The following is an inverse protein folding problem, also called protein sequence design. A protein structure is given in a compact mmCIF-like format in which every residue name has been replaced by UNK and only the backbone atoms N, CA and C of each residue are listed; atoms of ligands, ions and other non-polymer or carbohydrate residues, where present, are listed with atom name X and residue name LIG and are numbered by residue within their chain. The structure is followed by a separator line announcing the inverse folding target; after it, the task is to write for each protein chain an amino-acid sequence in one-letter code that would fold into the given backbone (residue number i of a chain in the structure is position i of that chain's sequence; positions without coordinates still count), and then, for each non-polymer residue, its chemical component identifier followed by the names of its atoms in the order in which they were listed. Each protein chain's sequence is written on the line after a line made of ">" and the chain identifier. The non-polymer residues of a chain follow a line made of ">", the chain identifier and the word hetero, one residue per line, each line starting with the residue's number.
data_IF_174603885584
#
_entry.id   IF_174603885584
#
_cell.length_a   1.000
_cell.length_b   1.000
_cell.length_c   1.000
_cell.angle_alpha   90.00
_cell.angle_beta   90.00
_cell.angle_gamma   90.00
#
_symmetry.space_group_name_H-M   'P 1'
#
loop_
_entity.id
_entity.type
_entity.pdbx_description
1 polymer ?
#
# COMPACT_ATOMS: atom_id res chain seq x y z
N UNK A 1 6.20 13.47 7.53
CA UNK A 1 6.80 12.38 6.90
C UNK A 1 6.46 12.71 5.58
N UNK A 2 7.35 12.14 4.86
CA UNK A 2 7.23 12.30 3.39
C UNK A 2 6.03 10.99 2.63
N UNK A 3 5.27 11.23 1.46
CA UNK A 3 4.43 10.32 1.44
C UNK A 3 4.73 9.90 0.25
N UNK A 4 5.21 8.69 -0.43
CA UNK A 4 5.07 8.33 -1.93
C UNK A 4 4.03 7.46 -2.01
N UNK A 5 3.91 7.54 -3.56
CA UNK A 5 2.99 6.36 -4.12
C UNK A 5 3.51 4.76 -4.94
N UNK A 6 3.89 3.78 -4.91
CA UNK A 6 4.81 3.05 -4.89
C UNK A 6 3.64 1.94 -5.79
N UNK A 7 2.40 1.85 -5.80
CA UNK A 7 1.37 1.17 -6.44
C UNK A 7 -0.02 2.05 -6.58
N UNK A 8 -0.60 1.47 -7.75
CA UNK A 8 -2.13 2.23 -7.94
C UNK A 8 -2.66 1.93 -6.67
N UNK A 9 -3.82 2.83 -6.57
CA UNK A 9 -4.84 3.15 -5.48
C UNK A 9 -6.44 2.87 -6.07
N UNK A 10 -7.07 2.57 -5.33
CA UNK A 10 -8.34 2.21 -5.24
C UNK A 10 -9.02 3.39 -6.25
N UNK A 11 -9.36 4.58 -5.63
CA UNK A 11 -9.74 5.84 -5.81
C UNK A 11 -8.51 6.61 -6.70
N UNK A 12 -8.15 6.35 -7.45
CA UNK A 12 -7.49 6.51 -8.48
C UNK A 12 -7.84 6.15 -10.15
N UNK A 13 -8.03 6.99 -11.02
CA UNK A 13 -8.67 6.70 -12.55
C UNK A 13 -7.41 5.92 -13.14
N UNK A 14 -7.68 5.36 -13.79
CA UNK A 14 -6.56 4.63 -14.73
C UNK A 14 -5.63 4.13 -14.31
N UNK A 15 -5.17 3.74 -12.78
CA UNK A 15 -4.08 2.43 -12.74
C UNK A 15 -5.23 1.30 -11.69
N UNK A 16 -4.57 0.53 -11.36
CA UNK A 16 -5.24 -0.31 -10.42
C UNK A 16 -4.54 -0.97 -9.29
N UNK A 17 -5.33 -1.50 -8.25
CA UNK A 17 -4.64 -1.51 -6.93
C UNK A 17 -2.90 -2.60 -6.93
N UNK A 18 -3.11 -3.79 -8.08
CA UNK A 18 -2.08 -4.78 -8.62
C UNK A 18 -1.32 -3.66 -9.03
N UNK A 19 -1.06 -2.31 -9.61
CA UNK A 19 0.00 -2.05 -10.36
C UNK A 19 1.24 -1.44 -9.94
N UNK A 20 2.14 -1.69 -10.10
CA UNK A 20 3.91 -0.98 -9.45
C UNK A 20 3.97 -0.10 -9.96
N UNK A 21 4.15 0.88 -9.34
CA UNK A 21 4.66 2.20 -9.81
C UNK A 21 6.34 2.25 -8.76
N UNK A 22 6.62 3.69 -9.47
CA UNK A 22 8.34 3.73 -9.42
C UNK A 22 9.48 2.69 -9.16
N UNK A 23 10.36 2.96 -9.26
CA UNK A 23 11.36 1.78 -9.04
C UNK A 23 12.25 2.26 -8.02
N UNK A 24 12.82 0.85 -7.16
CA UNK A 24 13.49 0.92 -6.32
C UNK A 24 14.29 2.00 -5.74
N UNK A 25 15.04 2.61 -7.20
CA UNK A 25 16.37 3.46 -6.92
C UNK A 25 15.68 4.95 -7.04
N UNK A 26 14.26 4.90 -7.62
CA UNK A 26 13.38 6.19 -6.88
C UNK A 26 12.95 6.35 -5.76
N UNK A 27 12.23 5.09 -5.27
CA UNK A 27 12.28 4.94 -4.00
C UNK A 27 13.07 5.35 -2.85
N UNK A 28 14.76 4.81 -3.39
CA UNK A 28 15.52 4.95 -2.76
C UNK A 28 15.96 6.34 -2.16
N UNK A 29 16.25 7.19 -3.58
CA UNK A 29 16.40 8.70 -3.54
C UNK A 29 15.18 9.07 -2.67
N UNK A 30 13.79 8.85 -2.61
CA UNK A 30 12.82 9.66 -1.64
C UNK A 30 12.55 9.60 -0.11
N UNK A 31 13.54 8.37 0.04
CA UNK A 31 14.30 8.05 1.26
C UNK A 31 15.17 8.57 1.78
N UNK A 32 16.43 8.80 0.99
CA UNK A 32 17.48 9.60 0.97
C UNK A 32 17.28 11.49 1.50
N UNK A 33 16.44 11.81 -0.08
CA UNK A 33 15.96 12.93 0.53
C UNK A 33 15.46 13.50 1.64
N UNK A 34 14.64 12.72 2.25
CA UNK A 34 13.26 13.03 3.12
C UNK A 34 14.66 12.48 4.69
N UNK A 35 15.37 11.51 4.78
CA UNK A 35 16.56 11.69 5.88
C UNK A 35 17.11 12.77 5.96
N UNK A 36 17.89 13.39 4.92
CA UNK A 36 18.67 14.70 5.05
C UNK A 36 17.71 15.65 5.88
N UNK A 37 16.36 15.84 5.26
CA UNK A 37 15.79 16.73 6.37
C UNK A 37 15.13 16.32 7.87
N UNK A 38 15.68 14.60 8.37
CA UNK A 38 15.04 14.41 9.41
C UNK A 38 13.90 13.92 9.55
N UNK A 39 13.38 13.10 8.36
CA UNK A 39 11.85 12.88 8.32
C UNK A 39 11.99 11.41 7.72
N UNK A 40 10.91 10.84 7.90
CA UNK A 40 10.38 9.47 7.74
C UNK A 40 9.58 9.57 6.11
N UNK A 41 9.67 8.16 5.76
CA UNK A 41 9.16 7.96 4.21
C UNK A 41 8.23 7.01 4.42
N UNK A 42 6.56 7.45 4.15
CA UNK A 42 5.39 6.19 4.38
C UNK A 42 5.04 5.80 2.79
N UNK A 43 5.07 4.59 2.42
CA UNK A 43 4.70 4.29 0.79
C UNK A 43 3.04 3.81 0.90
N UNK A 44 2.45 4.21 -0.07
CA UNK A 44 1.07 3.55 -0.47
C UNK A 44 1.51 2.43 -1.51
N UNK A 45 1.23 1.56 -1.21
CA UNK A 45 1.78 -0.07 -1.38
C UNK A 45 0.56 -1.19 -1.55
N UNK A 46 0.13 -1.45 -2.46
CA UNK A 46 -0.90 -2.23 -2.11
C UNK A 46 -0.36 -4.09 -3.55
N UNK A 47 0.17 -3.64 -4.08
CA UNK A 47 0.53 -4.68 -4.92
C UNK A 47 2.05 -5.22 -4.44
N UNK A 48 1.87 -6.76 -4.74
CA UNK A 48 3.06 -7.47 -3.93
C UNK A 48 4.21 -7.03 -4.22
N UNK A 49 4.82 -6.97 -5.66
CA UNK A 49 5.84 -6.14 -5.75
C UNK A 49 6.14 -4.71 -5.58
N UNK A 50 5.33 -3.90 -5.61
CA UNK A 50 5.75 -2.66 -4.98
C UNK A 50 5.87 -2.54 -3.19
N UNK A 51 5.05 -3.65 -2.72
CA UNK A 51 6.00 -3.64 -1.00
C UNK A 51 7.09 -4.48 -1.13
N UNK A 52 7.18 -5.07 -2.20
CA UNK A 52 8.51 -5.71 -2.08
C UNK A 52 9.89 -4.54 -2.46
N UNK A 53 9.61 -3.94 -3.10
CA UNK A 53 10.58 -2.77 -4.08
C UNK A 53 10.96 -1.37 -2.61
N UNK A 54 9.55 -1.46 -1.93
CA UNK A 54 9.31 -0.78 -0.43
C UNK A 54 10.83 -1.10 -0.03
N UNK A 55 10.37 -2.59 0.72
CA UNK A 55 10.93 -2.81 1.72
C UNK A 55 12.39 -3.32 1.17
N UNK A 56 12.50 -3.67 0.26
CA UNK A 56 14.44 -3.87 -0.08
C UNK A 56 15.03 -2.39 -0.13
N UNK A 57 14.09 -0.88 -0.50
CA UNK A 57 14.14 0.41 -0.46
C UNK A 57 14.87 0.89 1.28
N UNK A 58 14.47 -0.33 1.78
CA UNK A 58 14.44 0.53 3.94
C UNK A 58 13.59 1.06 3.65
N UNK A 59 11.99 1.76 3.24
CA UNK A 59 10.79 2.42 3.40
C UNK A 59 10.16 2.05 5.37
N UNK A 60 9.82 3.06 5.34
CA UNK A 60 9.58 3.23 7.30
C UNK A 60 7.79 2.23 7.43
N UNK A 61 7.37 3.06 6.29
CA UNK A 61 5.95 2.16 6.88
C UNK A 61 5.02 2.07 5.14
N UNK A 62 5.02 0.64 4.98
CA UNK A 62 3.79 0.12 3.86
C UNK A 62 2.50 0.62 4.37
N UNK A 63 1.47 1.33 3.94
CA UNK A 63 0.41 1.95 3.99
C UNK A 63 -0.58 1.00 3.03
N UNK A 64 -1.54 0.48 4.00
CA UNK A 64 -2.80 -0.49 3.06
C UNK A 64 -2.03 -1.87 2.98
N UNK A 65 -1.00 -2.35 1.96
CA UNK A 65 -0.62 -3.61 2.37
C UNK A 65 -1.56 -5.12 1.84
N UNK A 66 -2.24 -4.53 0.99
CA UNK A 66 -3.34 -5.25 0.79
C UNK A 66 -2.95 -6.75 0.12
N UNK A 67 -1.95 -7.24 -0.80
CA UNK A 67 -1.42 -8.18 -1.29
C UNK A 67 0.21 -8.57 -0.67
N UNK A 68 -0.25 -8.60 0.53
CA UNK A 68 0.74 -9.17 1.38
C UNK A 68 0.68 -10.68 1.42
N UNK A 69 1.98 -11.43 1.25
CA UNK A 69 2.23 -12.95 1.52
C UNK A 69 3.33 -13.11 2.85
N UNK A 70 3.56 -14.01 2.58
CA UNK A 70 4.63 -14.88 4.13
C UNK A 70 6.15 -14.26 4.18
N UNK A 71 5.98 -14.17 2.51
CA UNK A 71 7.68 -13.86 2.49
C UNK A 71 7.76 -12.04 2.61
N UNK A 72 6.70 -11.76 2.29
CA UNK A 72 6.77 -9.92 2.18
C UNK A 72 6.58 -9.77 4.02
N UNK A 73 5.78 -10.70 4.32
CA UNK A 73 5.43 -10.58 6.35
C UNK A 73 6.82 -10.69 7.11
N UNK A 74 7.32 -11.67 6.15
CA UNK A 74 9.06 -11.78 6.86
C UNK A 74 9.98 -10.76 6.52
N UNK A 75 9.80 -10.46 5.53
CA UNK A 75 10.59 -9.42 4.95
C UNK A 75 10.76 -8.11 6.26
N UNK A 76 8.87 -7.39 6.08
CA UNK A 76 8.35 -6.83 7.26
C UNK A 76 9.54 -6.90 8.90
N UNK A 77 9.31 -7.67 8.60
CA UNK A 77 10.12 -8.00 10.21
C UNK A 77 11.46 -7.85 10.47
N UNK A 78 12.40 -8.38 9.20
CA UNK A 78 13.34 -8.30 9.00
C UNK A 78 13.75 -6.65 9.03
N UNK A 79 13.18 -5.91 8.45
CA UNK A 79 13.36 -4.81 8.00
C UNK A 79 12.77 -3.24 9.23
N UNK A 80 12.13 -4.44 9.80
CA UNK A 80 11.14 -3.28 11.11
C UNK A 80 10.17 -2.04 10.40
N UNK A 81 9.67 -2.58 8.99
CA UNK A 81 8.62 -1.57 8.31
C UNK A 81 7.66 -1.75 9.05
N UNK A 82 6.92 -0.45 9.31
CA UNK A 82 5.06 -0.83 10.13
C UNK A 82 4.62 -0.93 8.56
N UNK A 83 3.38 -1.98 9.22
CA UNK A 83 2.30 -2.08 8.56
C UNK A 83 1.45 -0.86 9.12
N UNK A 84 0.44 -0.27 7.98
CA UNK A 84 -0.70 0.39 8.26
C UNK A 84 -1.71 0.10 7.63
N UNK A 85 -3.11 -0.98 7.96
CA UNK A 85 -3.77 -1.85 6.81
C UNK A 85 -5.10 -0.66 6.60
N UNK A 86 -5.13 0.14 6.95
CA UNK A 86 -6.67 0.99 6.61
C UNK A 86 -8.03 0.03 6.25
N UNK A 87 -7.67 -0.97 7.04
CA UNK A 87 -9.06 -2.18 7.04
C UNK A 87 -10.11 -1.42 6.68
N UNK A 88 -10.88 -0.62 7.66
CA UNK A 88 -12.14 -0.26 7.49
C UNK A 88 -12.79 0.55 6.43
N UNK A 89 -11.37 1.41 5.24
CA UNK A 89 -12.00 2.02 4.34
C UNK A 89 -12.06 1.60 2.99
N UNK A 90 -11.61 0.09 2.32
CA UNK A 90 -11.93 -0.08 1.31
C UNK A 90 -13.78 -1.03 1.62
N UNK A 91 -13.70 -1.69 3.18
CA UNK A 91 -15.18 -2.12 3.15
C UNK A 91 -15.80 -0.72 3.76
N UNK A 92 -16.10 0.43 3.80
CA UNK A 92 -16.97 1.59 3.83
C UNK A 92 -16.93 1.92 2.26
N UNK A 93 -16.26 1.78 1.45
CA UNK A 93 -16.56 2.00 0.13
C UNK A 93 -17.42 0.86 -0.60
N UNK A 94 -16.78 -0.25 -0.44
CA UNK A 94 -17.60 -1.23 -0.82
C UNK A 94 -18.75 -1.42 -0.37
N UNK A 95 -19.53 -0.97 1.03
CA UNK A 95 -20.51 -1.15 1.46
C UNK A 95 -20.98 0.56 1.64
N UNK A 96 -21.91 0.31 0.24
CA UNK A 96 -22.64 1.71 0.11
C UNK A 96 -22.10 2.67 -0.59
N UNK A 97 -20.66 2.81 -1.13
CA UNK A 97 -20.21 3.80 -2.00
C UNK A 97 -21.29 4.47 -2.65
N UNK A 98 -21.54 3.29 -4.13
CA UNK A 98 -22.16 4.51 -4.84
C UNK A 98 -23.59 5.07 -4.18
N UNK A 99 -23.89 4.44 -3.81
CA UNK A 99 -25.12 5.58 -2.82
C UNK A 99 -24.76 6.77 -2.25
N UNK A 100 -23.39 6.33 -1.96
CA UNK A 100 -23.07 7.62 -1.24
C UNK A 100 -22.50 8.65 -2.44
N UNK A 101 -22.66 8.08 -3.74
CA UNK A 101 -21.87 8.90 -4.83
C UNK A 101 -20.52 8.73 -4.88
N UNK A 102 -19.56 7.51 -4.89
CA UNK A 102 -18.44 7.21 -5.90
C UNK A 102 -18.54 6.25 -6.70
N UNK A 103 -17.78 6.96 -7.43
CA UNK A 103 -17.74 6.37 -8.72
C UNK A 103 -17.94 4.64 -9.10
N UNK A 104 -18.83 3.91 -9.14
CA UNK A 104 -18.87 3.02 -9.90
C UNK A 104 -17.58 1.85 -9.94
N UNK A 105 -16.56 2.51 -10.67
CA UNK A 105 -14.99 1.72 -10.96
C UNK A 105 -14.40 1.43 -9.80
N UNK A 106 -14.30 2.72 -8.64
CA UNK A 106 -13.72 2.63 -7.53
C UNK A 106 -14.64 1.96 -6.46
N UNK A 107 -15.65 1.74 -6.35
CA UNK A 107 -16.46 0.70 -5.79
C UNK A 107 -16.16 -0.76 -6.32
N UNK A 108 -16.14 -1.11 -7.18
CA UNK A 108 -15.35 -2.43 -8.02
C UNK A 108 -14.31 -2.74 -7.25
N UNK A 109 -13.22 -1.38 -7.49
CA UNK A 109 -11.91 -1.86 -6.94
C UNK A 109 -11.86 -2.01 -5.46
N UNK A 110 -12.58 -1.67 -4.44
CA UNK A 110 -12.89 -1.78 -3.18
C UNK A 110 -13.15 -3.16 -3.20
N UNK A 111 -13.83 -3.11 -3.61
CA UNK A 111 -14.78 -4.72 -3.09
C UNK A 111 -13.72 -5.71 -3.78
N UNK A 112 -12.60 -6.21 -5.00
CA UNK A 112 -11.72 -6.75 -5.07
C UNK A 112 -10.82 -6.71 -4.18
N UNK A 113 -10.41 -5.97 -3.67
CA UNK A 113 -9.09 -6.02 -2.80
C UNK A 113 -9.40 -6.67 -1.25
N UNK A 114 -11.36 -6.42 -0.83
CA UNK A 114 -11.38 -7.03 0.51
C UNK A 114 -10.60 -8.43 1.11
N UNK A 115 -10.56 -9.25 0.21
CA UNK A 115 -10.59 -10.62 0.92
C UNK A 115 -8.90 -10.82 0.68
N UNK A 116 -7.98 -9.66 -0.10
CA UNK A 116 -6.94 -10.25 -0.25
C UNK A 116 -6.41 -9.57 1.20
N UNK A 117 -6.94 -8.24 1.19
CA UNK A 117 -6.30 -7.19 2.73
C UNK A 117 -6.65 -7.89 3.88
N UNK A 118 -7.65 -8.78 4.22
CA UNK A 118 -8.13 -9.63 5.16
C UNK A 118 -7.06 -10.47 5.21
N UNK A 119 -6.80 -11.29 3.98
CA UNK A 119 -5.86 -12.52 4.46
C UNK A 119 -4.05 -11.90 4.39
N UNK A 120 -3.96 -10.83 3.89
CA UNK A 120 -2.72 -9.90 4.13
C UNK A 120 -2.14 -9.13 5.43
N UNK A 121 -3.34 -8.85 5.81
CA UNK A 121 -3.39 -8.66 7.53
C UNK A 121 -3.48 -9.75 8.77
N UNK A 122 -4.18 -10.31 8.23
CA UNK A 122 -3.86 -11.93 9.18
C UNK A 122 -2.88 -12.75 9.40
N UNK A 123 -2.06 -12.76 8.14
CA UNK A 123 -0.64 -13.13 8.21
C UNK A 123 0.59 -12.11 8.62
N UNK A 124 0.38 -11.12 8.88
CA UNK A 124 0.94 -9.93 9.79
C UNK A 124 0.72 -9.56 11.26
N UNK A 125 -0.05 -10.57 11.67
CA UNK A 125 -0.39 -10.06 13.40
C UNK A 125 -0.30 -11.79 14.28
#
# INVERSE_FOLDING_TARGET
>A
VIKIFATGGVMTPGVEPGSPQLTEAEIRAAIEEASKAGRRVAAHAQAASGIRACLDAGITSIEHGVYLDQDLVARMKQTGAYLVPTLIAPHAIADGGEAAGIPAFMVRKARAVLEAHGRGFELAV
#
